data_IF_245444464931
#
_entry.id   IF_245444464931
#
_cell.length_a   1.000
_cell.length_b   1.000
_cell.length_c   1.000
_cell.angle_alpha   90.00
_cell.angle_beta   90.00
_cell.angle_gamma   90.00
#
_symmetry.space_group_name_H-M   'P 1'
#
loop_
_entity.id
_entity.type
_entity.pdbx_description
1 polymer ?
#
# COMPACT_ATOMS: atom_id res chain seq x y z
N UNK A 1 29.32 -63.70 3.24
CA UNK A 1 29.69 -63.47 5.00
C UNK A 1 30.47 -61.97 5.94
N UNK A 2 29.32 -61.38 5.85
CA UNK A 2 29.87 -59.75 6.08
C UNK A 2 30.85 -59.68 7.16
N UNK A 3 31.76 -58.81 6.89
CA UNK A 3 31.52 -57.61 8.32
C UNK A 3 32.00 -56.09 7.35
N UNK A 4 31.83 -55.01 8.31
CA UNK A 4 31.37 -53.84 7.77
C UNK A 4 32.32 -52.87 7.94
N UNK A 5 32.83 -51.87 7.34
CA UNK A 5 33.34 -50.67 8.07
C UNK A 5 33.47 -49.40 6.81
N UNK A 6 32.47 -49.03 6.66
CA UNK A 6 32.35 -47.60 5.87
C UNK A 6 32.87 -46.38 7.21
N UNK A 7 34.20 -45.24 7.18
CA UNK A 7 34.61 -45.31 7.22
C UNK A 7 34.31 -43.58 6.33
N UNK A 8 33.67 -43.22 6.61
CA UNK A 8 33.63 -41.27 6.53
C UNK A 8 32.70 -40.83 8.25
N UNK A 9 33.21 -39.70 9.11
CA UNK A 9 32.94 -38.01 8.46
C UNK A 9 34.36 -37.56 9.16
N UNK A 10 34.74 -36.47 8.44
CA UNK A 10 34.60 -34.82 9.04
C UNK A 10 35.82 -34.07 8.74
N UNK A 11 35.27 -33.44 7.51
CA UNK A 11 35.95 -32.26 7.42
C UNK A 11 35.41 -31.35 9.07
N UNK A 12 36.46 -30.76 9.32
CA UNK A 12 36.49 -29.95 10.87
C UNK A 12 35.59 -28.75 10.42
N UNK A 13 34.89 -28.94 11.49
CA UNK A 13 33.92 -27.76 11.99
C UNK A 13 34.56 -26.49 12.84
N UNK A 14 34.64 -25.32 12.04
CA UNK A 14 35.14 -23.83 11.89
C UNK A 14 34.37 -23.38 11.28
N UNK A 15 33.57 -22.71 11.85
CA UNK A 15 32.81 -21.20 11.81
C UNK A 15 32.53 -20.74 9.75
N UNK A 16 31.73 -21.35 9.50
CA UNK A 16 30.07 -20.56 9.25
C UNK A 16 29.98 -19.62 9.94
N UNK A 17 29.84 -18.70 9.93
CA UNK A 17 29.28 -17.12 10.49
C UNK A 17 27.97 -17.53 10.00
N UNK A 18 26.92 -17.76 11.25
CA UNK A 18 25.40 -17.80 11.12
C UNK A 18 24.83 -16.83 9.73
N UNK A 19 24.11 -17.29 8.65
CA UNK A 19 23.35 -16.34 7.97
C UNK A 19 22.73 -15.07 8.83
N UNK A 20 23.40 -14.04 9.03
CA UNK A 20 22.62 -12.55 9.34
C UNK A 20 21.03 -13.14 9.27
N UNK A 21 20.24 -13.75 9.94
CA UNK A 21 18.81 -13.61 10.54
C UNK A 21 18.68 -12.34 10.86
N UNK A 22 18.75 -11.11 10.28
CA UNK A 22 18.26 -9.84 10.74
C UNK A 22 18.40 -8.83 9.12
N UNK A 23 17.63 -9.04 8.26
CA UNK A 23 17.67 -8.22 6.62
C UNK A 23 16.39 -8.37 6.37
N UNK A 24 15.39 -7.81 7.12
CA UNK A 24 13.91 -7.09 6.25
C UNK A 24 14.89 -6.91 5.04
N UNK A 25 13.37 -7.37 3.94
CA UNK A 25 13.78 -7.03 2.54
C UNK A 25 14.16 -5.59 2.13
N UNK A 26 15.68 -5.06 2.10
CA UNK A 26 16.02 -4.17 2.00
C UNK A 26 16.18 -4.44 0.51
N UNK A 27 15.04 -4.00 -0.39
CA UNK A 27 15.02 -3.38 -2.24
C UNK A 27 16.62 -2.69 -1.71
N UNK A 28 17.62 -3.08 -1.91
CA UNK A 28 19.28 -2.25 -2.10
C UNK A 28 19.44 -2.09 -3.83
N UNK A 29 19.63 -1.32 -3.90
CA UNK A 29 20.07 -1.15 -5.33
C UNK A 29 19.23 -1.06 -6.50
N UNK A 30 18.88 -0.17 -6.81
CA UNK A 30 18.77 -0.05 -8.47
C UNK A 30 17.65 1.11 -8.70
N UNK A 31 16.52 1.46 -7.66
CA UNK A 31 15.52 2.22 -8.61
C UNK A 31 15.50 3.65 -7.90
N UNK A 32 14.90 4.90 -8.46
CA UNK A 32 14.62 5.71 -8.00
C UNK A 32 12.96 6.27 -7.04
N UNK A 33 12.85 4.59 -6.45
CA UNK A 33 11.53 4.50 -5.72
C UNK A 33 11.22 5.54 -4.54
N UNK A 34 10.37 6.22 -4.24
CA UNK A 34 10.02 6.21 -2.90
C UNK A 34 10.04 5.18 -1.98
N UNK A 35 10.33 4.86 -0.95
CA UNK A 35 9.83 4.26 0.56
C UNK A 35 8.70 4.30 1.32
N UNK A 36 7.92 3.17 0.73
CA UNK A 36 6.59 3.02 1.47
C UNK A 36 6.73 3.02 3.25
N UNK A 37 7.08 2.25 3.93
CA UNK A 37 7.74 2.34 5.25
C UNK A 37 8.75 3.38 5.45
N UNK A 38 8.97 3.78 6.75
CA UNK A 38 10.57 4.03 7.28
C UNK A 38 10.98 3.10 7.76
N UNK A 39 12.31 3.11 8.79
CA UNK A 39 13.09 2.51 9.13
C UNK A 39 12.92 1.87 10.23
N UNK A 40 11.62 2.17 10.82
CA UNK A 40 10.84 1.52 12.08
C UNK A 40 9.97 0.58 11.25
N UNK A 41 9.33 0.59 10.71
CA UNK A 41 8.87 -0.11 9.65
C UNK A 41 7.12 0.70 9.89
N UNK A 42 6.73 1.98 10.59
CA UNK A 42 5.68 2.75 10.26
C UNK A 42 5.45 3.46 8.65
N UNK A 43 4.46 3.63 8.20
CA UNK A 43 4.14 4.92 7.32
C UNK A 43 5.24 6.11 7.21
N UNK A 44 5.61 6.34 5.73
CA UNK A 44 6.20 7.11 5.89
C UNK A 44 5.04 8.30 5.60
N UNK A 45 6.03 9.49 6.78
CA UNK A 45 5.36 10.68 6.09
C UNK A 45 4.70 11.10 4.95
N UNK A 46 5.26 11.11 3.37
CA UNK A 46 4.86 11.21 2.40
C UNK A 46 3.89 10.07 1.92
N UNK A 47 4.18 9.11 2.52
CA UNK A 47 2.76 8.25 2.00
C UNK A 47 1.14 8.44 3.07
N UNK A 48 1.54 8.71 4.27
CA UNK A 48 0.57 9.40 5.13
C UNK A 48 -0.37 10.49 4.62
N UNK A 49 0.67 11.22 3.74
CA UNK A 49 0.14 12.78 3.29
C UNK A 49 -0.56 12.19 1.87
N UNK A 50 -0.05 10.83 0.85
CA UNK A 50 -1.05 10.75 -0.14
C UNK A 50 -2.08 9.96 0.30
N UNK A 51 -1.94 9.18 1.45
CA UNK A 51 -3.39 8.63 2.00
C UNK A 51 -4.30 9.52 2.61
N UNK A 52 -4.03 10.40 3.17
CA UNK A 52 -4.83 11.27 3.46
C UNK A 52 -5.58 11.99 2.25
N UNK A 53 -5.27 12.49 0.84
CA UNK A 53 -5.74 12.60 -0.20
C UNK A 53 -6.60 11.65 -0.57
N UNK A 54 -6.53 10.43 -0.67
CA UNK A 54 -7.57 9.58 -1.20
C UNK A 54 -8.13 9.64 0.22
N UNK A 55 -7.86 9.25 1.20
CA UNK A 55 -9.19 9.10 2.02
C UNK A 55 -10.34 10.29 1.72
N UNK A 56 -9.79 11.72 2.10
CA UNK A 56 -10.29 12.54 1.71
C UNK A 56 -11.41 12.68 0.12
N UNK A 57 -11.00 11.96 -0.62
CA UNK A 57 -12.10 11.38 -1.83
C UNK A 57 -13.29 10.90 -1.53
N UNK A 58 -13.41 10.12 -0.37
CA UNK A 58 -14.58 9.36 -0.11
C UNK A 58 -15.05 9.55 0.88
N UNK A 59 -15.07 10.72 2.04
CA UNK A 59 -15.54 11.53 2.86
C UNK A 59 -17.00 11.85 2.60
N UNK A 60 -18.05 12.20 3.33
CA UNK A 60 -19.14 13.09 2.96
C UNK A 60 -19.86 13.74 3.74
N UNK A 61 -19.67 15.30 3.40
CA UNK A 61 -19.98 15.26 1.37
C UNK A 61 -18.33 15.72 1.46
N UNK A 62 -18.41 14.92 0.23
CA UNK A 62 -16.37 15.45 -0.03
C UNK A 62 -16.26 16.75 -0.17
N UNK A 63 -14.87 16.42 0.18
CA UNK A 63 -13.66 17.58 0.70
C UNK A 63 -13.36 18.16 -0.80
N UNK A 64 -14.33 19.57 -1.09
CA UNK A 64 -13.81 20.90 -1.93
C UNK A 64 -12.10 21.18 -1.75
N UNK A 65 -11.58 21.46 -3.02
CA UNK A 65 -10.59 21.94 -3.05
C UNK A 65 -9.84 23.30 -2.21
N UNK A 66 -10.69 23.29 -1.21
CA UNK A 66 -10.38 24.94 -0.40
C UNK A 66 -9.16 24.40 0.71
N UNK A 67 -8.72 22.47 1.19
CA UNK A 67 -8.35 22.26 1.90
C UNK A 67 -6.82 21.53 1.47
N UNK A 68 -6.68 22.20 0.20
CA UNK A 68 -5.27 21.68 -0.71
C UNK A 68 -4.56 21.91 0.04
N UNK A 69 -3.20 21.25 0.52
CA UNK A 69 -1.81 21.61 0.99
C UNK A 69 -1.09 20.92 0.06
N UNK A 70 0.27 21.65 -0.58
CA UNK A 70 1.49 21.02 -1.83
C UNK A 70 0.30 20.34 -2.78
N UNK A 71 -1.04 20.62 -3.26
CA UNK A 71 -1.71 19.63 -4.58
C UNK A 71 -2.91 18.74 -3.73
N UNK A 72 -2.26 18.20 -2.59
CA UNK A 72 -2.88 16.97 -1.56
C UNK A 72 -4.20 17.14 -1.07
N UNK A 73 -5.01 16.79 -0.66
CA UNK A 73 -6.14 16.99 0.23
C UNK A 73 -5.81 16.44 1.33
N UNK A 74 -6.52 17.72 2.40
CA UNK A 74 -5.94 17.05 4.01
C UNK A 74 -7.12 17.11 4.55
N UNK A 75 -7.54 16.16 5.17
CA UNK A 75 -8.32 15.96 5.68
C UNK A 75 -8.69 16.91 6.80
N UNK A 76 -9.96 17.29 7.50
CA UNK A 76 -9.84 17.58 8.72
C UNK A 76 -9.97 16.86 9.77
N UNK A 77 -9.54 17.30 10.80
CA UNK A 77 -9.04 16.78 11.57
C UNK A 77 -10.62 16.13 12.52
N UNK A 78 -10.42 15.05 13.14
CA UNK A 78 -12.04 14.27 13.46
C UNK A 78 -12.90 13.96 11.94
N UNK A 79 -12.16 13.43 10.72
CA UNK A 79 -12.47 13.00 9.51
C UNK A 79 -13.00 11.75 9.40
N UNK A 80 -13.61 10.82 9.43
CA UNK A 80 -14.42 9.59 9.32
C UNK A 80 -15.11 9.32 7.61
N UNK A 81 -14.68 7.57 7.32
CA UNK A 81 -15.59 7.93 6.13
C UNK A 81 -16.90 6.56 6.72
N UNK A 82 -18.00 6.92 6.06
CA UNK A 82 -19.14 6.45 6.77
C UNK A 82 -19.33 4.99 6.07
N UNK A 83 -19.86 4.10 6.48
CA UNK A 83 -20.02 2.70 5.76
C UNK A 83 -20.22 2.77 3.78
N UNK A 84 -20.96 3.95 3.19
CA UNK A 84 -21.17 4.10 2.08
C UNK A 84 -19.61 4.79 1.65
N UNK A 85 -19.03 5.16 2.15
CA UNK A 85 -17.45 6.32 1.58
C UNK A 85 -17.00 4.56 1.66
N UNK A 86 -17.09 3.67 3.04
CA UNK A 86 -16.18 2.49 2.51
C UNK A 86 -16.03 1.81 1.79
N UNK A 87 -17.50 1.66 1.04
CA UNK A 87 -17.92 0.86 -0.24
C UNK A 87 -17.43 1.41 -1.23
N UNK A 88 -17.49 2.87 -0.99
CA UNK A 88 -16.90 3.49 -2.66
C UNK A 88 -15.32 2.83 -2.55
N UNK A 89 -14.42 3.69 -2.02
CA UNK A 89 -13.39 3.11 -1.56
C UNK A 89 -12.87 1.69 -1.88
N UNK A 90 -13.02 0.78 -1.55
CA UNK A 90 -13.10 -0.97 -1.62
C UNK A 90 -13.71 -1.63 -3.13
N UNK A 91 -14.93 -0.05 -3.80
CA UNK A 91 -15.00 -0.91 -4.98
C UNK A 91 -14.01 -0.05 -6.23
N UNK A 92 -12.98 1.00 -5.48
CA UNK A 92 -12.03 1.92 -6.49
C UNK A 92 -10.76 0.71 -6.42
N UNK A 93 -10.60 0.18 -5.42
CA UNK A 93 -9.14 -0.67 -5.33
C UNK A 93 -9.36 -2.09 -5.38
N UNK A 94 -10.81 -2.79 -4.76
CA UNK A 94 -11.05 -4.47 -5.18
C UNK A 94 -12.09 -4.92 -6.14
N UNK A 95 -12.51 -3.62 -6.65
CA UNK A 95 -13.62 -3.82 -8.01
C UNK A 95 -15.10 -4.30 -7.33
N UNK A 96 -14.83 -4.39 -5.59
CA UNK A 96 -16.24 -4.92 -5.21
C UNK A 96 -15.89 -4.04 -3.43
N UNK A 97 -17.45 -3.88 -3.30
CA UNK A 97 -18.00 -3.49 -2.18
C UNK A 97 -17.11 -4.88 -0.87
N UNK A 98 -16.98 -4.10 0.41
CA UNK A 98 -16.14 -5.13 1.73
C UNK A 98 -17.67 -5.70 1.82
N UNK A 99 -17.67 -7.07 2.31
CA UNK A 99 -18.77 -7.98 2.97
C UNK A 99 -18.80 -7.41 4.33
N UNK A 100 -20.24 -7.49 4.52
CA UNK A 100 -20.48 -7.28 6.18
C UNK A 100 -19.85 -8.00 6.74
N UNK A 101 -18.92 -9.27 6.82
CA UNK A 101 -18.21 -9.50 7.83
C UNK A 101 -16.69 -8.76 7.72
N UNK A 102 -16.07 -8.76 6.50
CA UNK A 102 -15.06 -7.77 6.66
C UNK A 102 -15.23 -6.45 7.32
N UNK A 103 -16.30 -6.03 6.96
CA UNK A 103 -16.62 -4.85 7.91
C UNK A 103 -16.71 -4.68 9.26
N UNK A 104 -17.36 -5.40 9.82
CA UNK A 104 -17.22 -5.89 11.04
C UNK A 104 -16.14 -6.03 11.68
N UNK A 105 -14.72 -7.13 11.17
CA UNK A 105 -13.63 -7.17 11.36
C UNK A 105 -12.86 -5.70 11.31
N UNK A 106 -12.68 -5.07 10.47
CA UNK A 106 -12.58 -3.35 10.57
C UNK A 106 -12.93 -2.64 11.62
N UNK A 107 -14.15 -2.67 12.18
CA UNK A 107 -14.75 -1.94 12.77
C UNK A 107 -14.17 -2.68 14.29
N UNK A 108 -13.69 -3.76 14.65
CA UNK A 108 -13.02 -4.75 15.73
C UNK A 108 -11.71 -4.16 15.71
N UNK A 109 -11.01 -4.03 14.70
CA UNK A 109 -9.90 -4.33 15.12
C UNK A 109 -8.97 -2.99 14.45
N UNK A 110 -9.63 -2.12 13.53
CA UNK A 110 -9.22 -0.69 13.27
C UNK A 110 -9.87 0.40 14.34
N UNK A 111 -8.92 1.91 14.13
CA UNK A 111 -9.48 2.92 15.01
C UNK A 111 -10.83 3.78 14.14
N UNK A 112 -11.78 3.07 14.92
CA UNK A 112 -13.79 4.19 14.33
C UNK A 112 -13.81 5.21 15.58
N UNK A 113 -15.04 5.73 14.95
CA UNK A 113 -15.19 7.00 16.25
C UNK A 113 -16.42 6.54 16.80
N UNK A 114 -16.76 7.30 17.60
CA UNK A 114 -18.39 6.53 18.46
C UNK A 114 -19.43 5.71 17.42
N UNK A 115 -19.85 6.65 16.65
CA UNK A 115 -20.71 6.07 15.67
C UNK A 115 -20.18 4.46 14.85
N UNK A 116 -18.76 3.98 15.13
CA UNK A 116 -18.22 2.71 13.94
C UNK A 116 -17.78 3.12 12.78
N UNK A 117 -17.38 4.47 12.62
CA UNK A 117 -17.30 4.90 11.20
C UNK A 117 -15.80 4.91 11.36
N UNK A 118 -15.01 4.29 10.18
CA UNK A 118 -13.44 4.22 9.90
C UNK A 118 -13.22 6.05 10.33
N UNK A 119 -12.24 6.01 10.85
CA UNK A 119 -11.20 7.47 11.22
C UNK A 119 -9.69 7.32 9.84
N UNK A 120 -9.14 8.26 9.80
CA UNK A 120 -8.29 8.65 9.42
C UNK A 120 -6.94 7.65 9.32
N UNK A 121 -6.81 7.67 11.20
CA UNK A 121 -6.06 6.90 12.28
C UNK A 121 -6.93 5.09 11.92
N UNK A 122 -7.38 4.95 11.61
CA UNK A 122 -7.28 3.68 11.31
C UNK A 122 -7.41 3.03 9.26
N UNK A 123 -7.98 4.14 8.83
CA UNK A 123 -7.77 4.37 7.32
C UNK A 123 -5.90 4.01 7.08
N UNK A 124 -4.93 4.59 7.70
CA UNK A 124 -3.50 4.46 7.60
C UNK A 124 -3.06 2.88 8.58
N UNK A 125 -4.02 2.44 9.25
CA UNK A 125 -3.64 0.84 9.64
C UNK A 125 -3.67 -0.23 8.76
N UNK A 126 -4.60 0.17 8.00
CA UNK A 126 -5.27 -0.22 7.08
C UNK A 126 -4.05 -0.63 6.01
N UNK A 127 -3.20 0.50 5.34
CA UNK A 127 -1.96 0.76 4.63
C UNK A 127 -0.52 -0.01 5.50
N UNK A 128 -0.83 0.19 6.60
CA UNK A 128 0.53 -0.01 7.52
C UNK A 128 0.52 -1.86 7.63
N UNK A 129 -0.72 -1.77 7.90
CA UNK A 129 -0.55 -4.23 7.37
C UNK A 129 -0.71 -4.72 6.30
N UNK A 130 -1.34 -3.78 5.08
CA UNK A 130 -1.16 -3.97 3.81
C UNK A 130 0.20 -3.77 3.19
N UNK A 131 0.98 -2.89 3.52
CA UNK A 131 2.08 -2.36 3.02
C UNK A 131 3.62 -3.34 3.46
N UNK A 132 3.60 -3.95 5.29
CA UNK A 132 3.88 -4.69 5.40
C UNK A 132 3.65 -6.07 4.88
N UNK A 133 2.60 -6.61 4.76
CA UNK A 133 2.25 -8.08 4.14
C UNK A 133 2.81 -7.77 2.46
N UNK A 134 2.20 -6.82 1.76
CA UNK A 134 2.32 -7.30 -0.01
C UNK A 134 2.07 -5.21 -0.46
N UNK A 135 3.62 -4.86 -0.02
CA UNK A 135 3.90 -3.39 -0.60
C UNK A 135 3.07 -3.14 -1.83
N UNK A 136 3.25 -4.43 -2.62
CA UNK A 136 3.05 -4.06 -4.31
C UNK A 136 1.30 -3.88 -4.18
N UNK A 137 0.78 -4.54 -3.55
CA UNK A 137 -0.69 -3.87 -3.53
C UNK A 137 -1.06 -2.64 -2.81
N UNK A 138 -0.28 -2.28 -1.83
CA UNK A 138 -0.53 -0.53 -1.65
C UNK A 138 0.41 0.10 -3.25
N UNK A 139 1.24 0.02 -3.95
CA UNK A 139 1.33 0.16 -4.72
C UNK A 139 0.25 0.50 -6.03
N UNK A 140 -0.77 -0.66 -6.49
CA UNK A 140 -1.18 -0.81 -7.07
C UNK A 140 -2.64 0.39 -6.86
N UNK A 141 -2.83 0.91 -5.07
CA UNK A 141 -4.09 1.42 -4.61
C UNK A 141 -3.67 2.75 -5.15
N UNK A 142 -2.00 3.09 -4.79
CA UNK A 142 -1.75 4.56 -5.05
C UNK A 142 -2.02 4.70 -6.91
N UNK A 143 -1.24 3.94 -7.68
CA UNK A 143 -1.67 3.92 -8.84
C UNK A 143 -3.14 4.26 -9.19
N UNK A 144 -4.28 3.40 -8.51
CA UNK A 144 -5.68 3.71 -9.30
C UNK A 144 -5.90 4.87 -8.89
N UNK A 145 -5.43 5.45 -7.51
CA UNK A 145 -5.58 6.78 -7.27
C UNK A 145 -4.74 8.38 -8.06
N UNK A 146 -4.07 7.65 -8.58
CA UNK A 146 -3.41 8.68 -9.75
C UNK A 146 -1.84 9.15 -9.19
N UNK A 147 -1.10 8.08 -8.42
CA UNK A 147 0.01 8.65 -7.98
C UNK A 147 1.46 7.62 -8.27
N UNK A 148 2.32 8.13 -8.83
CA UNK A 148 3.68 7.98 -9.69
C UNK A 148 4.64 6.64 -8.23
N UNK A 149 5.35 5.96 -8.94
CA UNK A 149 6.01 5.08 -8.04
C UNK A 149 7.18 6.38 -7.19
N UNK A 150 6.86 7.56 -7.18
CA UNK A 150 7.90 8.42 -6.52
C UNK A 150 6.57 9.52 -5.68
N UNK A 151 5.87 8.88 -5.35
CA UNK A 151 4.26 9.48 -4.69
C UNK A 151 3.89 10.68 -4.64
N UNK A 152 3.69 11.06 -6.19
CA UNK A 152 3.27 12.91 -6.90
C UNK A 152 2.36 12.33 -7.65
N UNK A 153 1.00 12.90 -7.43
CA UNK A 153 0.10 13.00 -7.94
C UNK A 153 -0.09 13.34 -9.58
N UNK A 154 -0.17 12.33 -10.51
CA UNK A 154 0.09 12.62 -12.06
C UNK A 154 -1.49 12.30 -12.16
N UNK A 155 -2.11 14.15 -12.53
CA UNK A 155 -2.93 14.09 -13.13
C UNK A 155 -3.08 13.72 -14.59
N UNK A 156 -3.34 12.10 -14.68
CA UNK A 156 -3.65 11.39 -15.66
C UNK A 156 -4.91 11.53 -16.53
N UNK A 157 -4.76 12.71 -17.28
CA UNK A 157 -5.87 13.16 -18.52
C UNK A 157 -4.94 13.14 -19.20
N UNK A 158 -4.70 12.49 -19.77
CA UNK A 158 -4.54 12.75 -21.45
C UNK A 158 -4.52 11.17 -22.03
N UNK A 159 -5.64 10.62 -21.83
CA UNK A 159 -5.65 9.61 -23.06
C UNK A 159 -5.93 10.71 -24.44
N UNK A 160 -5.21 10.61 -25.18
CA UNK A 160 -4.47 11.11 -26.65
C UNK A 160 -3.65 10.94 -27.39
N UNK A 161 -3.10 10.22 -27.92
CA UNK A 161 -2.61 9.61 -29.26
C UNK A 161 -3.14 8.03 -29.73
N UNK A 162 -3.61 8.10 -30.50
CA UNK A 162 -4.00 7.26 -31.76
C UNK A 162 -2.83 7.85 -32.67
N UNK A 163 -2.38 6.03 -32.68
CA UNK A 163 -1.14 6.78 -34.01
C UNK A 163 -1.08 5.23 -34.85
N UNK A 164 -2.52 5.10 -35.71
CA UNK A 164 -2.20 5.03 -37.28
C UNK A 164 -1.86 3.58 -37.36
N UNK A 165 -2.92 2.67 -37.29
CA UNK A 165 -3.27 1.78 -38.41
C UNK A 165 -2.29 1.72 -39.50
N UNK A 166 -1.30 0.98 -40.48
CA UNK A 166 -0.85 1.72 -41.31
C UNK A 166 -0.96 0.45 -42.55
N UNK A 167 -1.86 0.36 -43.07
CA UNK A 167 -1.48 -0.72 -44.40
C UNK A 167 -0.80 -0.25 -45.85
N UNK A 168 0.50 -0.83 -45.54
CA UNK A 168 0.70 -0.70 -47.19
C UNK A 168 0.99 -1.45 -48.36
N UNK A 169 0.67 -1.59 -49.20
CA UNK A 169 0.59 -2.17 -50.58
C UNK A 169 -0.01 -1.53 -51.62
N UNK A 170 1.23 -0.71 -52.74
CA UNK A 170 0.85 -1.37 -53.63
C UNK A 170 1.65 -2.83 -54.42
#
# INVERSE_FOLDING_TARGET
MSTFSLQDPTPTRAETPEPNVKQGRRNDIGNDGVQLLDADGDLSEKLEACLGHIFSKYLEPPFTSQHAENGLLVPEQGAYLTSAGLDRYAIDTNGQPFTAETKAELQEFLDIDEDGHLTLEGFLQIYALQSENDEEETWRDLSTHGFDRHLNLVSSRLEGTDETSQPTAP
#
